data_IF_846402940478
#
_entry.id   IF_846402940478
#
_cell.length_a   1.000
_cell.length_b   1.000
_cell.length_c   1.000
_cell.angle_alpha   90.00
_cell.angle_beta   90.00
_cell.angle_gamma   90.00
#
_symmetry.space_group_name_H-M   'P 1'
#
loop_
_entity.id
_entity.type
_entity.pdbx_description
1 polymer ?
#
# COMPACT_ATOMS: atom_id res chain seq x y z
N UNK A 1 -21.56 1.66 -6.32
CA UNK A 1 -19.97 1.29 -6.91
C UNK A 1 -19.45 1.26 -5.48
N UNK A 2 -18.92 0.30 -5.37
CA UNK A 2 -17.71 -0.21 -4.26
C UNK A 2 -16.83 1.37 -4.16
N UNK A 3 -16.27 1.67 -3.25
CA UNK A 3 -14.95 2.81 -2.71
C UNK A 3 -14.00 1.42 -2.68
N UNK A 4 -13.21 1.41 -4.00
CA UNK A 4 -12.07 -0.30 -3.91
C UNK A 4 -11.19 0.82 -2.73
N UNK A 5 -10.54 0.55 -1.96
CA UNK A 5 -9.14 0.56 -1.25
C UNK A 5 -7.97 0.78 -2.15
N UNK A 6 -7.86 -0.59 -2.53
CA UNK A 6 -6.19 -0.19 -3.06
C UNK A 6 -5.58 0.90 -3.92
N UNK A 7 -3.99 0.90 -4.24
CA UNK A 7 -3.24 1.65 -5.34
C UNK A 7 -3.71 1.12 -6.27
N UNK A 8 -2.80 -0.60 -6.68
CA UNK A 8 -2.55 -0.96 -8.16
C UNK A 8 -3.66 -2.39 -7.12
N UNK A 9 -3.50 -3.35 -8.51
CA UNK A 9 -3.62 -4.40 -8.99
C UNK A 9 -2.71 -4.89 -9.57
N UNK A 10 -1.96 -6.05 -9.38
CA UNK A 10 -0.79 -6.19 -10.17
C UNK A 10 -1.26 -8.31 -10.49
N UNK A 11 -1.54 -8.87 -11.79
CA UNK A 11 -1.63 -9.80 -11.99
C UNK A 11 -0.16 -10.73 -12.76
N UNK A 12 0.20 -12.23 -12.09
CA UNK A 12 1.31 -12.50 -12.67
C UNK A 12 0.55 -13.44 -14.27
N UNK A 13 1.96 -12.87 -15.39
CA UNK A 13 1.54 -13.77 -16.19
C UNK A 13 2.60 -15.35 -16.70
N UNK A 14 2.31 -16.05 -17.10
CA UNK A 14 2.64 -17.25 -17.55
C UNK A 14 3.46 -18.34 -16.30
N UNK A 15 3.89 -17.70 -15.38
CA UNK A 15 4.44 -18.58 -14.78
C UNK A 15 3.58 -18.59 -13.12
N UNK A 16 3.62 -19.97 -12.57
CA UNK A 16 3.02 -19.96 -10.77
C UNK A 16 3.72 -19.65 -10.23
N UNK A 17 3.10 -18.52 -9.13
CA UNK A 17 3.90 -17.85 -8.23
C UNK A 17 3.41 -18.54 -6.81
N UNK A 18 4.04 -18.73 -5.82
CA UNK A 18 3.39 -18.77 -4.50
C UNK A 18 3.59 -17.82 -3.15
N UNK A 19 3.00 -17.46 -2.60
CA UNK A 19 2.47 -16.29 -1.69
C UNK A 19 4.02 -16.27 -1.04
N UNK A 20 4.70 -17.45 -0.57
CA UNK A 20 6.14 -17.19 -0.24
C UNK A 20 7.20 -16.62 -0.62
N UNK A 21 7.28 -16.88 -1.92
CA UNK A 21 8.42 -16.07 -2.88
C UNK A 21 8.47 -15.17 -3.05
N UNK A 22 7.01 -13.81 -3.47
CA UNK A 22 7.55 -12.62 -3.21
C UNK A 22 7.37 -12.40 -1.70
N UNK A 23 7.23 -12.58 -0.63
CA UNK A 23 7.55 -12.44 0.54
C UNK A 23 9.05 -12.50 1.28
N UNK A 24 9.47 -13.53 0.81
CA UNK A 24 10.48 -13.73 0.49
C UNK A 24 12.20 -13.01 -0.23
N UNK A 25 11.64 -12.52 -1.85
CA UNK A 25 12.24 -11.44 -1.92
C UNK A 25 12.04 -10.57 -1.47
N UNK A 26 10.94 -9.79 -0.96
CA UNK A 26 10.82 -8.76 -0.08
C UNK A 26 12.17 -8.64 0.83
N UNK A 27 11.71 -9.81 1.57
CA UNK A 27 12.82 -9.35 2.85
C UNK A 27 14.25 -9.78 2.49
N UNK A 28 14.64 -9.87 1.17
CA UNK A 28 15.95 -10.33 1.17
C UNK A 28 15.94 -8.83 0.55
N UNK A 29 15.59 -8.30 0.26
CA UNK A 29 15.34 -6.91 -0.36
C UNK A 29 15.27 -5.82 0.97
N UNK A 30 15.59 -5.70 2.40
CA UNK A 30 15.75 -5.72 3.32
C UNK A 30 14.48 -4.59 3.66
N UNK A 31 13.02 -4.92 2.89
CA UNK A 31 12.02 -4.71 3.30
C UNK A 31 11.38 -5.61 4.79
N UNK A 32 11.02 -4.88 5.35
CA UNK A 32 9.72 -5.41 6.76
C UNK A 32 8.78 -5.56 6.09
N UNK A 33 8.46 -7.32 6.42
CA UNK A 33 7.02 -7.63 6.21
C UNK A 33 6.72 -8.68 7.40
N UNK A 34 5.53 -8.08 7.75
CA UNK A 34 4.57 -8.36 9.05
C UNK A 34 3.52 -9.22 8.13
N UNK A 35 2.70 -10.33 8.78
CA UNK A 35 1.83 -10.44 8.15
C UNK A 35 0.44 -9.99 9.14
N UNK A 36 -0.31 -9.55 8.42
CA UNK A 36 -1.71 -8.80 8.56
C UNK A 36 -2.46 -9.44 9.85
N UNK A 37 -2.56 -9.61 10.92
CA UNK A 37 -3.38 -9.96 12.15
C UNK A 37 -5.31 -10.09 11.76
N UNK A 38 -5.53 -9.32 11.00
CA UNK A 38 -6.66 -8.90 10.80
C UNK A 38 -7.46 -9.73 9.61
N UNK A 39 -7.18 -9.75 8.46
CA UNK A 39 -7.74 -10.10 7.53
C UNK A 39 -6.86 -11.68 6.76
N UNK A 40 -7.24 -12.44 6.44
CA UNK A 40 -7.02 -14.02 6.09
C UNK A 40 -5.69 -14.59 6.02
N UNK A 41 -5.26 -15.52 5.62
CA UNK A 41 -3.75 -16.01 5.27
C UNK A 41 -2.61 -15.00 4.29
N UNK A 42 -3.41 -14.63 3.98
CA UNK A 42 -3.00 -13.56 2.44
C UNK A 42 -2.46 -12.29 2.23
N UNK A 43 -2.45 -11.37 3.61
CA UNK A 43 -2.57 -10.50 3.88
C UNK A 43 -1.12 -9.85 4.73
N UNK A 44 -1.04 -9.26 4.20
CA UNK A 44 1.04 -8.60 4.54
C UNK A 44 0.90 -7.03 5.02
N UNK A 45 1.91 -6.63 5.42
CA UNK A 45 2.29 -5.44 5.75
C UNK A 45 3.87 -4.90 5.32
N UNK A 46 3.98 -4.56 4.75
CA UNK A 46 5.48 -3.81 4.06
C UNK A 46 5.80 -2.33 4.89
N UNK A 47 6.94 -2.57 5.52
CA UNK A 47 7.58 -1.25 6.13
C UNK A 47 6.57 -0.37 6.72
N UNK A 48 5.48 -1.24 7.53
CA UNK A 48 4.26 -0.73 8.44
C UNK A 48 3.56 0.64 7.80
N UNK A 49 3.68 0.61 6.05
CA UNK A 49 3.04 1.51 5.36
C UNK A 49 2.40 0.97 4.25
N UNK A 50 2.74 0.02 3.82
CA UNK A 50 1.51 -0.51 2.55
C UNK A 50 1.38 -2.44 2.71
N UNK A 51 -0.22 -2.40 2.58
CA UNK A 51 -0.65 -3.53 3.09
C UNK A 51 -0.20 -4.36 1.14
N UNK A 52 -0.05 -5.46 1.38
CA UNK A 52 0.08 -6.41 0.51
C UNK A 52 -1.41 -7.47 0.59
N UNK A 53 -1.37 -7.84 -0.33
CA UNK A 53 -2.98 -8.76 -0.53
C UNK A 53 -2.57 -9.32 -1.53
N UNK A 54 -2.81 -11.12 -1.44
CA UNK A 54 -2.57 -12.08 -2.87
C UNK A 54 -4.45 -11.85 -2.60
N UNK A 55 -4.49 -12.31 -4.28
CA UNK A 55 -5.53 -12.69 -5.22
C UNK A 55 -5.18 -13.89 -5.53
N UNK A 56 -6.31 -15.08 -5.04
CA UNK A 56 -6.81 -16.72 -5.32
C UNK A 56 -7.52 -16.83 -6.35
N UNK A 57 -7.63 -17.70 -7.12
CA UNK A 57 -8.71 -18.40 -8.02
C UNK A 57 -8.31 -19.78 -8.19
N UNK A 58 -9.16 -20.62 -7.99
CA UNK A 58 -9.17 -22.04 -7.60
C UNK A 58 -8.08 -22.47 -6.99
N UNK A 59 -7.49 -21.94 -6.00
CA UNK A 59 -6.41 -22.04 -4.64
C UNK A 59 -4.72 -21.54 -5.42
N UNK A 60 -4.93 -21.12 -6.93
CA UNK A 60 -3.76 -20.42 -7.62
C UNK A 60 -3.71 -19.00 -7.24
N UNK A 61 -2.59 -18.38 -7.09
CA UNK A 61 -2.62 -16.69 -6.96
C UNK A 61 -2.58 -16.60 -8.61
N UNK A 62 -3.13 -15.86 -9.09
CA UNK A 62 -3.64 -15.08 -9.97
C UNK A 62 -2.72 -13.46 -9.51
N UNK A 63 -2.35 -13.10 -8.18
CA UNK A 63 -1.26 -11.85 -8.20
C UNK A 63 -1.80 -11.16 -6.75
N UNK A 64 -1.55 -10.37 -6.95
CA UNK A 64 -1.74 -9.27 -5.73
C UNK A 64 -2.08 -7.67 -5.73
N UNK A 65 -2.86 -7.25 -4.61
CA UNK A 65 -3.03 -5.78 -4.42
C UNK A 65 -1.80 -5.46 -3.36
N UNK A 66 -1.95 -3.83 -3.53
CA UNK A 66 -1.27 -2.91 -2.90
C UNK A 66 -1.89 -1.93 -2.83
N UNK A 67 -2.08 -1.82 -1.54
CA UNK A 67 -2.88 -0.55 -0.40
C UNK A 67 -2.08 -0.07 0.43
N UNK A 68 -2.31 1.24 0.15
CA UNK A 68 -1.02 2.34 1.64
C UNK A 68 -1.78 3.30 2.26
N UNK A 69 -1.49 4.20 3.12
CA UNK A 69 -2.25 4.83 4.24
C UNK A 69 -2.19 6.14 3.44
N UNK A 70 -3.33 6.89 3.24
CA UNK A 70 -3.01 8.44 3.02
C UNK A 70 -2.60 9.28 4.03
N UNK A 71 -2.20 8.89 4.81
CA UNK A 71 -1.35 9.83 6.14
C UNK A 71 0.38 9.58 5.59
N UNK A 72 0.87 8.62 4.62
CA UNK A 72 2.07 8.89 4.00
C UNK A 72 1.44 8.59 2.52
N UNK A 73 1.28 8.90 2.22
CA UNK A 73 0.74 9.01 0.47
C UNK A 73 1.45 8.82 -0.23
N UNK A 74 2.71 9.79 -0.64
CA UNK A 74 4.38 9.95 -1.30
C UNK A 74 5.02 8.88 -0.92
N UNK A 75 5.00 8.73 0.15
CA UNK A 75 6.09 7.22 0.68
C UNK A 75 5.56 6.07 0.38
N UNK A 76 4.24 5.71 0.40
CA UNK A 76 3.46 4.33 0.46
C UNK A 76 3.69 4.52 -1.53
N UNK A 77 3.23 5.74 -1.91
CA UNK A 77 3.06 5.30 -3.51
C UNK A 77 4.70 4.59 -4.13
N UNK A 78 5.39 5.43 -3.72
CA UNK A 78 6.61 5.89 -3.85
C UNK A 78 7.52 4.08 -3.61
N UNK A 79 6.68 3.11 -2.41
CA UNK A 79 6.82 2.03 -2.04
C UNK A 79 6.53 0.82 -3.04
N UNK A 80 4.83 1.06 -3.57
CA UNK A 80 4.30 0.66 -4.28
C UNK A 80 4.98 0.33 -5.57
N UNK A 81 5.74 1.59 -6.01
CA UNK A 81 6.11 0.99 -7.49
C UNK A 81 7.78 0.60 -7.36
N UNK A 82 8.29 0.39 -6.52
CA UNK A 82 9.31 -0.28 -6.43
C UNK A 82 9.14 -1.61 -5.88
N UNK A 83 8.17 -2.05 -5.24
CA UNK A 83 7.80 -3.16 -5.05
C UNK A 83 6.90 -3.95 -6.45
N UNK A 84 6.42 -3.06 -6.99
CA UNK A 84 6.02 -3.69 -8.43
C UNK A 84 7.43 -3.99 -9.13
N UNK A 85 8.19 -2.88 -9.70
CA UNK A 85 9.36 -3.55 -10.23
C UNK A 85 10.12 -4.19 -9.77
N UNK A 86 10.53 -4.52 -8.24
CA UNK A 86 11.45 -6.00 -7.61
C UNK A 86 10.37 -7.04 -8.13
N UNK A 87 9.69 -7.38 -7.99
CA UNK A 87 9.00 -8.86 -7.88
C UNK A 87 8.48 -8.88 -9.88
N UNK A 88 8.63 -7.73 -10.91
CA UNK A 88 8.41 -7.62 -12.03
C UNK A 88 9.53 -8.15 -12.97
N UNK A 89 10.73 -7.26 -12.18
CA UNK A 89 12.10 -7.78 -12.59
C UNK A 89 12.76 -9.16 -12.06
N UNK A 90 12.59 -9.71 -10.82
CA UNK A 90 13.38 -10.72 -10.33
C UNK A 90 12.21 -11.89 -9.64
N UNK A 91 11.14 -11.92 -10.06
CA UNK A 91 10.40 -13.15 -10.12
C UNK A 91 9.75 -13.21 -11.34
N UNK A 92 8.62 -12.51 -11.74
CA UNK A 92 7.63 -12.99 -12.92
C UNK A 92 6.80 -11.60 -13.47
N UNK A 93 6.82 -11.54 -14.97
CA UNK A 93 6.34 -10.58 -15.58
C UNK A 93 5.04 -10.31 -14.72
N UNK A 94 4.82 -8.69 -14.82
CA UNK A 94 3.62 -8.31 -14.02
C UNK A 94 2.49 -7.44 -15.26
N UNK A 95 1.65 -7.75 -14.95
CA UNK A 95 0.33 -7.04 -15.42
C UNK A 95 -0.39 -6.41 -14.45
N UNK A 96 -0.41 -4.80 -14.65
CA UNK A 96 -0.88 -3.96 -13.88
C UNK A 96 -2.19 -3.54 -14.04
N UNK A 97 -3.55 -3.75 -13.62
CA UNK A 97 -4.62 -3.50 -14.08
C UNK A 97 -5.10 -2.46 -13.29
N UNK A 98 -5.60 -1.35 -13.63
CA UNK A 98 -5.96 0.08 -12.89
C UNK A 98 -5.05 1.07 -12.14
N UNK A 99 -5.34 2.49 -11.97
CA UNK A 99 -6.65 3.11 -12.13
C UNK A 99 -6.62 3.74 -13.60
N UNK A 100 -7.00 2.95 -14.22
CA UNK A 100 -8.42 3.34 -15.34
C UNK A 100 -7.71 4.12 -16.45
N UNK A 101 -6.06 4.51 -16.38
CA UNK A 101 -5.52 4.96 -17.62
C UNK A 101 -4.95 4.00 -18.25
N UNK A 102 -4.22 2.78 -17.79
CA UNK A 102 -2.80 2.14 -18.45
C UNK A 102 -3.72 1.41 -19.82
N UNK A 103 -3.80 2.04 -20.31
CA UNK A 103 -4.17 1.16 -21.67
C UNK A 103 -2.95 0.36 -21.73
N UNK A 104 -1.46 0.55 -21.35
CA UNK A 104 -0.49 -0.70 -21.33
C UNK A 104 -0.91 -1.25 -20.15
N UNK A 105 -0.62 -2.79 -20.57
CA UNK A 105 -0.76 -3.98 -19.21
C UNK A 105 0.18 -3.49 -18.64
N UNK A 106 1.62 -3.36 -19.18
CA UNK A 106 2.55 -3.57 -18.56
C UNK A 106 2.91 -2.29 -17.31
N UNK A 107 4.09 -2.74 -16.79
CA UNK A 107 4.55 -1.74 -15.84
C UNK A 107 5.01 -0.49 -16.41
N UNK A 108 4.47 0.83 -16.40
CA UNK A 108 5.40 1.92 -16.34
C UNK A 108 6.42 2.49 -15.72
N UNK A 109 7.00 3.40 -16.61
CA UNK A 109 8.45 3.83 -15.65
C UNK A 109 7.79 4.68 -14.38
N UNK A 110 8.47 4.85 -13.81
CA UNK A 110 8.69 5.61 -12.37
C UNK A 110 7.58 7.09 -12.58
N UNK A 111 8.01 7.68 -13.11
CA UNK A 111 7.02 8.90 -13.59
C UNK A 111 5.92 8.88 -13.67
N UNK A 112 5.66 8.46 -15.10
CA UNK A 112 4.40 7.99 -15.42
C UNK A 112 3.33 7.35 -14.79
N UNK A 113 4.10 6.53 -13.91
CA UNK A 113 3.44 5.47 -12.77
C UNK A 113 2.60 6.64 -11.91
N UNK A 114 3.67 7.44 -11.09
CA UNK A 114 3.20 8.12 -9.72
C UNK A 114 2.76 9.44 -10.22
N UNK A 115 2.47 10.22 -11.58
CA UNK A 115 1.50 10.80 -12.09
C UNK A 115 0.54 10.54 -12.27
N UNK A 116 0.52 9.09 -13.03
CA UNK A 116 -1.01 8.52 -13.34
C UNK A 116 -1.82 8.48 -12.12
N UNK A 117 -1.17 7.59 -10.65
CA UNK A 117 -1.77 7.33 -9.53
C UNK A 117 -2.14 8.60 -9.08
N UNK A 118 -1.83 10.03 -8.77
CA UNK A 118 -1.95 10.48 -8.00
C UNK A 118 -2.70 11.66 -8.65
N UNK A 119 -2.96 11.86 -9.88
CA UNK A 119 -3.98 12.54 -11.42
C UNK A 119 -4.99 11.37 -11.45
N UNK A 120 -4.81 10.68 -10.79
CA UNK A 120 -6.53 9.42 -10.71
C UNK A 120 -6.86 9.83 -9.16
N UNK A 121 -6.23 10.09 -8.21
CA UNK A 121 -6.59 10.94 -6.99
C UNK A 121 -7.28 12.09 -6.64
N UNK A 122 -6.60 13.12 -7.84
CA UNK A 122 -6.48 14.02 -7.44
C UNK A 122 -8.35 14.34 -8.26
N UNK A 123 -8.58 13.68 -9.59
CA UNK A 123 -9.78 13.56 -10.50
C UNK A 123 -10.66 13.49 -9.37
N UNK A 124 -10.41 11.83 -8.57
CA UNK A 124 -11.49 11.38 -7.07
C UNK A 124 -11.45 12.36 -6.13
N UNK A 125 -10.67 13.19 -5.86
CA UNK A 125 -11.07 14.15 -5.20
C UNK A 125 -11.98 15.41 -5.77
N UNK A 126 -11.40 15.65 -6.51
CA UNK A 126 -12.50 17.04 -7.50
C UNK A 126 -13.68 16.60 -7.34
N UNK A 127 -14.14 15.39 -8.09
CA UNK A 127 -15.43 14.80 -8.14
C UNK A 127 -16.24 14.75 -6.97
N UNK A 128 -16.02 14.04 -6.28
CA UNK A 128 -16.35 14.08 -4.72
C UNK A 128 -16.44 16.06 -4.15
N UNK A 129 -15.67 16.86 -4.56
CA UNK A 129 -15.95 18.24 -4.02
C UNK A 129 -16.57 18.73 -4.94
N UNK A 130 -17.19 18.53 -6.22
CA UNK A 130 -18.27 18.57 -7.40
C UNK A 130 -19.27 18.01 -6.71
N UNK A 131 -19.44 16.85 -6.42
CA UNK A 131 -20.71 16.48 -6.00
C UNK A 131 -21.37 16.64 -4.73
N UNK A 132 -20.53 17.48 -3.57
CA UNK A 132 -20.68 17.59 -2.28
C UNK A 132 -20.68 18.71 -2.22
N UNK A 133 -20.27 19.57 -3.07
CA UNK A 133 -19.94 21.37 -2.80
C UNK A 133 -21.62 21.67 -1.84
N UNK A 134 -20.86 22.40 -1.32
CA UNK A 134 -21.82 23.32 0.19
C UNK A 134 -22.35 22.34 1.42
N UNK A 135 -21.56 21.07 1.41
CA UNK A 135 -21.65 20.07 2.34
C UNK A 135 -20.53 20.56 3.52
N UNK A 136 -20.29 21.08 4.84
CA UNK A 136 -19.21 21.22 5.58
C UNK A 136 -18.85 20.02 6.22
N UNK A 137 -18.11 18.57 5.23
CA UNK A 137 -17.59 17.78 5.50
C UNK A 137 -16.18 17.95 5.68
N UNK A 138 -16.67 17.65 7.68
CA UNK A 138 -15.45 17.36 8.85
C UNK A 138 -14.46 15.78 8.14
N UNK A 139 -13.45 15.76 7.74
CA UNK A 139 -13.38 14.31 7.78
C UNK A 139 -11.76 14.17 8.40
N UNK A 140 -11.65 15.41 8.96
CA UNK A 140 -10.22 15.26 9.78
C UNK A 140 -9.98 14.98 11.06
N UNK A 141 -9.40 13.97 11.27
CA UNK A 141 -9.31 13.44 12.87
C UNK A 141 -9.85 14.57 13.47
N UNK A 142 -10.02 14.46 14.87
CA UNK A 142 -10.39 15.43 16.13
C UNK A 142 -8.95 15.72 16.39
N UNK A 143 -8.74 16.90 17.45
CA UNK A 143 -7.55 17.61 17.63
C UNK A 143 -6.68 16.54 18.28
N UNK A 144 -7.35 15.44 18.85
CA UNK A 144 -6.76 14.56 19.75
C UNK A 144 -6.11 13.84 19.07
N UNK A 145 -6.37 13.31 18.24
CA UNK A 145 -5.77 12.56 16.93
C UNK A 145 -4.42 12.67 16.62
N UNK A 146 -3.68 14.32 16.35
CA UNK A 146 -2.73 14.80 16.29
C UNK A 146 -1.78 15.52 17.76
N UNK A 147 -3.02 15.30 18.75
CA UNK A 147 -2.49 15.17 19.86
C UNK A 147 -1.16 14.03 20.51
N UNK A 148 -2.10 12.84 19.77
CA UNK A 148 -1.83 11.41 20.17
C UNK A 148 -0.55 11.32 19.36
N UNK A 149 -0.78 11.33 18.18
CA UNK A 149 0.23 11.61 16.50
C UNK A 149 1.64 12.53 17.41
N UNK A 150 1.32 13.66 17.90
CA UNK A 150 2.81 14.52 17.88
C UNK A 150 3.33 13.95 19.19
N UNK A 151 2.43 13.13 20.66
CA UNK A 151 3.30 12.31 21.29
C UNK A 151 4.04 11.27 21.10
N UNK A 152 3.50 10.67 20.12
CA UNK A 152 3.97 9.25 19.93
C UNK A 152 5.09 9.44 18.59
N UNK A 153 5.32 10.19 17.93
CA UNK A 153 6.27 10.69 17.39
C UNK A 153 7.55 11.32 18.22
N UNK A 154 7.67 12.23 19.44
CA UNK A 154 8.33 12.37 20.02
C UNK A 154 9.87 11.57 20.01
N UNK A 155 10.48 12.37 20.61
CA UNK A 155 11.95 11.93 20.65
C UNK A 155 11.81 11.17 21.98
N UNK A 156 11.31 12.43 23.43
CA UNK A 156 11.12 11.68 24.51
C UNK A 156 9.85 10.80 24.57
N UNK A 157 9.37 10.54 23.74
CA UNK A 157 8.39 9.30 23.58
C UNK A 157 8.66 8.04 23.23
N UNK A 158 9.69 8.15 22.10
CA UNK A 158 10.39 7.09 21.59
C UNK A 158 11.44 6.34 22.76
N UNK A 159 12.03 7.48 23.08
CA UNK A 159 13.10 7.07 24.55
C UNK A 159 12.30 6.11 25.73
N UNK A 160 10.89 6.95 26.06
CA UNK A 160 9.70 6.18 27.21
C UNK A 160 9.88 4.32 26.08
N UNK A 161 9.26 4.72 24.94
CA UNK A 161 9.86 3.28 24.73
C UNK A 161 10.17 2.17 25.63
N UNK A 162 11.34 2.47 24.81
CA UNK A 162 12.67 1.80 24.82
C UNK A 162 12.70 1.00 26.28
N UNK A 163 13.03 2.16 27.13
CA UNK A 163 12.82 2.03 29.36
C UNK A 163 11.63 1.23 29.39
N UNK A 164 10.41 1.28 28.74
CA UNK A 164 9.17 0.55 29.10
C UNK A 164 9.25 -1.06 28.77
N UNK A 165 9.99 -1.51 27.74
CA UNK A 165 10.35 -2.94 27.59
C UNK A 165 10.89 -3.52 28.44
N UNK A 166 12.08 -2.92 28.77
CA UNK A 166 12.91 -3.61 29.86
C UNK A 166 11.63 -3.91 31.75
N UNK A 167 10.87 -3.95 31.65
CA UNK A 167 10.28 -3.60 32.78
C UNK A 167 9.45 -5.11 32.90
N UNK A 168 9.36 -5.71 31.77
CA UNK A 168 8.81 -6.75 31.63
C UNK A 168 9.57 -8.24 30.64
N UNK A 169 10.82 -8.27 31.43
CA UNK A 169 11.06 -9.80 30.96
C UNK A 169 12.10 -9.48 32.24
#
# INVERSE_FOLDING_TARGET
MGVESYFVHARFVGTQIVPADVIMLLRANDYTVDHSISDNFSSYTINAILKLQFNFENEVIQGFSLEGCFACYDESLELCYLVLRLVNEKLAPIEVDKPVFFESKKLLDKEEFLNNIRNFYLYKANYFFDLFHGINFRCLPGKDFYKEYQKRTSFLYKIRSIFKRDKNS
#
